data_IF_978281196694
#
_entry.id   IF_978281196694
#
_cell.length_a   1.000
_cell.length_b   1.000
_cell.length_c   1.000
_cell.angle_alpha   90.00
_cell.angle_beta   90.00
_cell.angle_gamma   90.00
#
_symmetry.space_group_name_H-M   'P 1'
#
loop_
_entity.id
_entity.type
_entity.pdbx_description
1 polymer ?
#
# COMPACT_ATOMS: atom_id res chain seq x y z
N UNK A 1 -42.32 71.09 -8.46
CA UNK A 1 -42.62 71.02 -9.50
C UNK A 1 -42.62 69.67 -10.04
N UNK A 2 -43.83 69.56 -10.75
CA UNK A 2 -44.07 68.81 -11.57
C UNK A 2 -44.65 67.09 -10.46
N UNK A 3 -45.60 66.23 -11.22
CA UNK A 3 -46.55 66.23 -11.77
C UNK A 3 -47.12 64.81 -11.52
N UNK A 4 -48.61 64.64 -11.79
CA UNK A 4 -49.17 63.08 -12.23
C UNK A 4 -49.44 61.84 -11.72
N UNK A 5 -50.64 61.38 -11.65
CA UNK A 5 -51.40 59.80 -11.32
C UNK A 5 -50.75 59.28 -12.68
N UNK A 6 -50.47 57.45 -12.36
CA UNK A 6 -51.89 56.62 -12.58
C UNK A 6 -51.28 55.08 -12.48
N UNK A 7 -52.21 54.52 -12.58
CA UNK A 7 -52.17 52.61 -12.38
C UNK A 7 -51.59 51.95 -13.10
N UNK A 8 -51.43 50.76 -12.96
CA UNK A 8 -50.66 49.65 -13.61
C UNK A 8 -51.18 48.68 -12.85
N UNK A 9 -52.38 47.54 -13.35
CA UNK A 9 -52.64 46.95 -13.07
C UNK A 9 -51.96 45.26 -13.51
N UNK A 10 -51.09 43.94 -12.37
CA UNK A 10 -51.23 42.93 -12.84
C UNK A 10 -51.02 42.11 -11.31
N UNK A 11 -51.89 41.46 -11.34
CA UNK A 11 -51.90 39.98 -10.39
C UNK A 11 -51.02 39.54 -11.39
N UNK A 12 -50.05 38.01 -10.30
CA UNK A 12 -49.32 37.12 -10.62
C UNK A 12 -49.65 36.34 -9.59
N UNK A 13 -50.40 35.43 -9.21
CA UNK A 13 -50.23 33.85 -8.82
C UNK A 13 -49.09 33.56 -7.78
N UNK A 14 -49.17 33.57 -6.09
CA UNK A 14 -48.32 33.51 -5.17
C UNK A 14 -48.84 31.08 -5.96
N UNK A 15 -47.58 30.40 -6.50
CA UNK A 15 -47.66 28.89 -6.58
C UNK A 15 -47.01 28.68 -5.65
N UNK A 16 -47.36 28.32 -4.46
CA UNK A 16 -46.94 27.61 -3.06
C UNK A 16 -46.28 26.29 -3.81
N UNK A 17 -44.64 26.42 -3.41
CA UNK A 17 -43.92 25.58 -3.95
C UNK A 17 -44.02 24.49 -2.70
N UNK A 18 -44.45 23.85 -2.22
CA UNK A 18 -43.77 22.95 -1.06
C UNK A 18 -42.87 22.64 -1.68
N UNK A 19 -41.79 22.96 -0.95
CA UNK A 19 -40.61 22.40 -0.99
C UNK A 19 -40.51 20.77 -0.25
N UNK A 20 -40.74 19.68 -1.21
CA UNK A 20 -40.85 17.88 -0.49
C UNK A 20 -39.36 17.92 -0.68
N UNK A 21 -38.66 18.42 0.88
CA UNK A 21 -37.33 17.45 1.40
C UNK A 21 -37.46 16.19 1.18
N UNK A 22 -36.64 15.23 0.62
CA UNK A 22 -37.00 14.06 0.50
C UNK A 22 -35.21 13.67 0.72
N UNK A 23 -34.75 13.10 2.27
CA UNK A 23 -33.51 12.65 1.86
C UNK A 23 -33.22 11.79 1.81
N UNK A 24 -32.34 11.41 0.63
CA UNK A 24 -32.00 10.10 -0.20
C UNK A 24 -30.83 10.98 -1.17
N UNK A 25 -29.63 11.19 -0.77
CA UNK A 25 -28.79 11.97 -1.52
C UNK A 25 -28.52 10.89 -2.70
N UNK A 26 -28.62 11.56 -3.77
CA UNK A 26 -28.47 10.70 -4.95
C UNK A 26 -27.15 10.54 -4.92
N UNK A 27 -26.17 9.36 -4.56
CA UNK A 27 -25.09 9.04 -5.09
C UNK A 27 -24.56 8.89 -6.55
N UNK A 28 -23.52 10.01 -6.67
CA UNK A 28 -23.49 10.47 -8.47
C UNK A 28 -22.46 8.99 -8.71
N UNK A 29 -23.15 8.19 -9.13
CA UNK A 29 -23.01 6.98 -9.71
C UNK A 29 -21.79 7.26 -10.74
N UNK A 30 -20.43 7.13 -10.93
CA UNK A 30 -19.49 6.87 -11.89
C UNK A 30 -18.57 5.67 -12.52
N UNK A 31 -18.17 6.14 -13.73
CA UNK A 31 -18.00 4.85 -14.43
C UNK A 31 -16.71 4.09 -13.55
N UNK A 32 -17.02 2.76 -13.30
CA UNK A 32 -16.08 2.16 -12.08
C UNK A 32 -15.89 2.83 -10.57
N UNK A 33 -16.83 1.90 -9.78
CA UNK A 33 -16.50 2.57 -8.19
C UNK A 33 -16.24 2.09 -7.37
N UNK A 34 -14.95 1.86 -6.07
CA UNK A 34 -14.72 1.00 -5.55
C UNK A 34 -15.01 1.49 -4.14
N UNK A 35 -14.44 0.55 -3.09
CA UNK A 35 -14.44 1.04 -1.82
C UNK A 35 -13.39 -0.48 -1.47
N UNK A 36 -12.93 0.62 -0.40
CA UNK A 36 -11.96 -0.63 1.01
C UNK A 36 -11.96 -0.01 2.72
N UNK A 37 -11.97 -1.25 2.93
CA UNK A 37 -12.22 -0.98 4.55
C UNK A 37 -10.94 -1.61 4.78
N UNK A 38 -10.25 -0.98 5.87
CA UNK A 38 -8.77 -1.76 7.03
C UNK A 38 -9.42 -1.39 8.03
N UNK A 39 -8.85 -1.86 9.18
CA UNK A 39 -9.27 -2.40 10.87
C UNK A 39 -8.05 -1.81 11.34
N UNK A 40 -8.25 -0.72 12.69
CA UNK A 40 -6.89 -0.46 13.16
C UNK A 40 -6.44 -1.71 14.24
N UNK A 41 -5.49 -1.85 14.39
CA UNK A 41 -4.75 -3.24 14.83
C UNK A 41 -6.01 -3.30 16.10
N UNK A 42 -6.35 -4.28 16.56
CA UNK A 42 -7.00 -5.15 17.42
C UNK A 42 -8.56 -4.78 17.16
N UNK A 43 -8.79 -4.42 16.01
CA UNK A 43 -10.37 -4.31 15.38
C UNK A 43 -10.28 -5.42 14.19
N UNK A 44 -11.76 -6.10 14.15
CA UNK A 44 -12.32 -6.61 13.54
C UNK A 44 -13.37 -6.45 13.13
N UNK A 45 -13.94 -6.20 11.69
CA UNK A 45 -15.27 -5.36 10.91
C UNK A 45 -16.56 -5.59 11.77
N UNK A 46 -17.12 -6.44 11.95
CA UNK A 46 -18.45 -7.50 12.34
C UNK A 46 -18.36 -6.54 13.83
N UNK A 47 -17.32 -6.07 14.77
CA UNK A 47 -16.93 -5.48 15.87
C UNK A 47 -17.05 -4.31 16.25
N UNK A 48 -16.49 -3.37 14.51
CA UNK A 48 -16.48 -2.10 15.25
C UNK A 48 -17.91 -1.75 15.36
N UNK A 49 -17.52 -0.38 16.53
CA UNK A 49 -19.04 0.23 17.47
C UNK A 49 -19.39 0.60 16.66
N UNK A 50 -20.86 0.67 16.27
CA UNK A 50 -21.88 1.10 15.96
C UNK A 50 -22.68 2.51 17.20
N UNK A 51 -22.51 3.56 16.67
CA UNK A 51 -22.61 4.71 17.74
C UNK A 51 -24.12 4.74 18.07
N UNK A 52 -24.51 4.83 19.40
CA UNK A 52 -26.35 4.59 19.18
C UNK A 52 -26.99 5.72 18.89
N UNK A 53 -26.55 7.09 18.37
CA UNK A 53 -26.79 8.16 18.24
C UNK A 53 -26.48 9.32 17.35
N UNK A 54 -27.18 9.33 16.58
CA UNK A 54 -28.45 9.33 15.34
C UNK A 54 -27.86 8.39 14.37
N UNK A 55 -28.79 7.29 13.45
CA UNK A 55 -28.12 6.60 12.85
C UNK A 55 -27.99 6.84 11.67
N UNK A 56 -27.52 5.95 10.61
CA UNK A 56 -25.97 6.21 9.80
C UNK A 56 -26.45 7.15 8.56
N UNK A 57 -25.34 7.71 8.15
CA UNK A 57 -24.32 7.28 7.44
C UNK A 57 -23.00 6.85 7.78
N UNK A 58 -22.82 7.91 9.13
CA UNK A 58 -21.39 8.41 9.06
C UNK A 58 -20.32 7.60 9.35
N UNK A 59 -20.11 6.18 10.33
CA UNK A 59 -18.97 5.60 10.66
C UNK A 59 -19.32 3.74 10.66
N UNK A 60 -20.19 3.59 9.54
CA UNK A 60 -20.47 2.09 8.94
C UNK A 60 -19.45 1.59 7.82
N UNK A 61 -18.87 0.71 8.10
CA UNK A 61 -18.00 -0.34 7.56
C UNK A 61 -18.77 -1.13 6.04
N UNK A 62 -19.84 -0.93 5.86
CA UNK A 62 -21.05 -1.60 5.06
C UNK A 62 -20.97 -0.41 3.93
N UNK A 63 -21.01 0.77 4.18
CA UNK A 63 -20.94 1.66 3.19
C UNK A 63 -19.65 1.48 2.01
N UNK A 64 -18.68 1.38 2.94
CA UNK A 64 -17.65 1.01 1.93
C UNK A 64 -17.40 -0.31 0.76
N UNK A 65 -18.11 -1.25 1.23
CA UNK A 65 -17.90 -2.78 0.49
C UNK A 65 -19.53 -3.04 0.51
N UNK A 66 -20.64 -2.69 1.30
CA UNK A 66 -22.01 -3.93 0.73
C UNK A 66 -22.83 -2.58 0.04
N UNK A 67 -23.18 -1.43 0.30
CA UNK A 67 -24.16 -0.34 0.10
C UNK A 67 -23.66 0.28 -0.96
N UNK A 68 -22.53 0.36 -1.30
CA UNK A 68 -21.68 0.68 -2.52
C UNK A 68 -21.98 0.23 -3.79
N UNK A 69 -21.89 -1.12 -3.46
CA UNK A 69 -22.06 -2.34 -4.74
C UNK A 69 -23.45 -2.47 -4.94
N UNK A 70 -24.72 -2.04 -3.91
CA UNK A 70 -26.03 -2.23 -4.27
C UNK A 70 -26.72 -1.20 -4.73
N UNK A 71 -26.06 0.49 -4.56
CA UNK A 71 -26.53 1.89 -5.26
C UNK A 71 -25.45 1.76 -6.24
N UNK A 72 -24.64 1.18 -7.10
CA UNK A 72 -24.16 1.35 -8.07
C UNK A 72 -25.39 0.70 -9.59
N UNK A 73 -26.03 1.56 -9.79
CA UNK A 73 -27.18 1.00 -10.66
C UNK A 73 -26.66 1.43 -11.94
N UNK A 74 -25.56 1.74 -12.51
CA UNK A 74 -24.64 1.95 -13.72
C UNK A 74 -23.56 1.21 -14.09
N UNK A 75 -23.08 0.48 -13.27
CA UNK A 75 -21.98 -0.74 -13.39
C UNK A 75 -22.57 -2.01 -14.14
N UNK A 76 -22.39 -1.51 -15.19
CA UNK A 76 -23.40 -3.37 -15.78
C UNK A 76 -22.33 -4.18 -15.76
N UNK A 77 -21.46 -4.06 -15.84
CA UNK A 77 -19.89 -5.17 -16.47
C UNK A 77 -19.90 -6.22 -14.87
N UNK A 78 -20.82 -6.23 -13.92
CA UNK A 78 -19.98 -7.09 -12.78
C UNK A 78 -19.47 -6.21 -11.70
N UNK A 79 -19.39 -7.02 -10.73
CA UNK A 79 -18.81 -6.80 -9.20
C UNK A 79 -17.44 -7.67 -8.51
N UNK A 80 -16.67 -7.28 -7.73
CA UNK A 80 -15.73 -8.12 -7.21
C UNK A 80 -15.25 -7.33 -5.47
N UNK A 81 -15.66 -8.58 -4.89
CA UNK A 81 -15.61 -8.50 -3.15
C UNK A 81 -14.33 -9.11 -2.56
N UNK A 82 -13.20 -9.53 -2.30
CA UNK A 82 -12.51 -9.91 -1.33
C UNK A 82 -12.41 -9.61 -0.32
N UNK A 83 -12.20 -10.16 0.80
CA UNK A 83 -11.56 -10.23 2.07
C UNK A 83 -10.31 -10.87 2.88
N UNK A 84 -9.55 -10.41 4.02
CA UNK A 84 -8.80 -11.04 4.56
C UNK A 84 -9.36 -11.12 6.15
N UNK A 85 -8.60 -11.80 6.55
CA UNK A 85 -8.47 -12.35 7.98
C UNK A 85 -7.60 -11.95 8.41
N UNK A 86 -7.96 -11.14 9.79
CA UNK A 86 -7.00 -10.70 11.00
C UNK A 86 -5.81 -11.93 11.28
N UNK A 87 -4.59 -11.79 11.08
CA UNK A 87 -3.25 -12.86 11.25
C UNK A 87 -3.51 -13.40 9.95
N UNK A 88 -3.90 -13.89 8.79
CA UNK A 88 -3.23 -14.28 7.33
C UNK A 88 -2.75 -13.21 6.55
N UNK A 89 -1.75 -13.72 6.30
CA UNK A 89 -1.13 -13.14 4.59
C UNK A 89 -1.73 -13.20 3.52
N UNK A 90 -2.63 -14.17 3.25
CA UNK A 90 -3.00 -14.59 2.17
C UNK A 90 -4.85 -14.94 1.86
N UNK A 91 -5.23 -14.68 0.81
CA UNK A 91 -6.48 -14.56 0.77
C UNK A 91 -6.77 -15.93 -0.24
N UNK A 92 -7.45 -16.91 0.21
CA UNK A 92 -7.90 -17.80 -0.48
C UNK A 92 -9.03 -17.60 -0.93
N UNK A 93 -9.59 -18.70 -1.96
CA UNK A 93 -10.32 -18.34 -3.10
C UNK A 93 -11.45 -18.42 -2.78
N UNK A 94 -12.02 -18.97 -1.20
CA UNK A 94 -13.17 -18.92 -0.17
C UNK A 94 -13.11 -17.47 0.56
N UNK A 95 -12.91 -16.74 0.45
CA UNK A 95 -12.63 -15.44 0.89
C UNK A 95 -12.36 -14.20 -0.80
N UNK A 96 -12.82 -15.09 -1.60
CA UNK A 96 -12.89 -13.65 -3.21
C UNK A 96 -14.28 -14.43 -3.66
N UNK A 97 -15.26 -13.15 -4.19
CA UNK A 97 -16.46 -13.33 -4.56
C UNK A 97 -16.66 -12.49 -5.77
N UNK A 98 -17.02 -13.07 -7.14
CA UNK A 98 -16.83 -12.18 -7.88
C UNK A 98 -18.38 -12.71 -8.63
N UNK A 99 -18.75 -11.75 -9.75
CA UNK A 99 -19.91 -11.43 -10.68
C UNK A 99 -19.57 -11.07 -11.76
N UNK A 100 -20.28 -11.26 -12.71
CA UNK A 100 -20.32 -10.81 -14.09
C UNK A 100 -21.51 -10.05 -14.47
N UNK A 101 -22.47 -10.22 -13.33
CA UNK A 101 -23.72 -9.54 -13.54
C UNK A 101 -23.80 -8.54 -12.46
N UNK A 102 -24.53 -7.20 -12.75
CA UNK A 102 -24.71 -6.43 -11.57
C UNK A 102 -25.94 -6.91 -10.50
N UNK A 103 -25.14 -6.28 -9.24
CA UNK A 103 -26.64 -6.35 -8.11
C UNK A 103 -28.25 -6.48 -8.93
N UNK A 104 -28.90 -7.08 -8.02
CA UNK A 104 -28.71 -8.01 -7.21
C UNK A 104 -28.24 -9.66 -7.61
N UNK A 105 -27.89 -9.37 -8.84
CA UNK A 105 -27.33 -11.05 -9.17
C UNK A 105 -25.77 -11.41 -8.71
N UNK A 106 -25.63 -13.07 -8.51
CA UNK A 106 -24.11 -12.84 -8.21
C UNK A 106 -23.66 -13.38 -6.52
N UNK A 107 -23.30 -13.45 -6.00
CA UNK A 107 -22.98 -13.65 -4.51
C UNK A 107 -22.92 -12.60 -3.59
N UNK A 108 -23.16 -11.44 -3.60
CA UNK A 108 -22.50 -10.54 -2.65
C UNK A 108 -22.96 -10.37 -1.18
N UNK A 109 -24.55 -10.77 -1.32
CA UNK A 109 -25.29 -11.03 -0.25
C UNK A 109 -24.89 -12.61 1.02
N UNK A 110 -24.35 -13.32 0.08
CA UNK A 110 -23.20 -14.67 0.64
C UNK A 110 -22.02 -13.99 1.30
N UNK A 111 -21.61 -12.73 0.17
CA UNK A 111 -19.82 -12.29 0.76
C UNK A 111 -20.33 -11.58 2.03
N UNK A 112 -21.36 -10.56 1.87
CA UNK A 112 -21.58 -10.09 3.44
C UNK A 112 -21.62 -10.89 4.37
N UNK A 113 -22.54 -11.35 4.40
CA UNK A 113 -23.03 -12.57 5.68
C UNK A 113 -21.39 -13.15 5.95
N UNK A 114 -20.63 -13.59 4.93
CA UNK A 114 -19.43 -14.00 5.63
C UNK A 114 -18.53 -12.83 6.44
N UNK A 115 -17.98 -11.75 5.59
CA UNK A 115 -17.71 -10.75 6.37
C UNK A 115 -18.26 -10.34 7.69
N UNK A 116 -19.42 -10.08 8.00
CA UNK A 116 -20.06 -9.75 8.85
C UNK A 116 -20.25 -10.81 9.84
N UNK A 117 -19.68 -12.07 9.86
CA UNK A 117 -19.64 -12.65 10.53
C UNK A 117 -18.17 -12.57 12.32
N UNK A 118 -18.46 -12.41 13.29
CA UNK A 118 -17.49 -12.07 14.19
C UNK A 118 -16.44 -13.51 13.89
N UNK A 119 -16.84 -14.39 13.54
CA UNK A 119 -15.97 -15.84 13.72
C UNK A 119 -14.73 -15.58 12.63
N UNK A 120 -14.88 -15.27 11.46
CA UNK A 120 -13.95 -14.87 10.50
C UNK A 120 -13.40 -13.55 10.47
N UNK A 121 -13.43 -12.87 11.74
CA UNK A 121 -11.95 -12.04 11.94
C UNK A 121 -11.77 -11.37 10.80
N UNK A 122 -12.71 -10.84 9.83
CA UNK A 122 -12.52 -9.82 8.54
C UNK A 122 -11.83 -8.67 8.87
N UNK A 123 -10.31 -8.43 8.89
CA UNK A 123 -9.49 -6.96 8.86
C UNK A 123 -9.21 -6.34 7.60
N UNK A 124 -9.81 -6.55 6.70
CA UNK A 124 -9.73 -5.88 5.51
C UNK A 124 -10.63 -6.25 4.45
N UNK A 125 -10.80 -5.06 3.74
CA UNK A 125 -12.57 -5.69 2.48
C UNK A 125 -12.13 -4.76 1.21
N UNK A 126 -11.92 -5.55 0.30
CA UNK A 126 -12.29 -4.94 -0.68
C UNK A 126 -12.90 -4.67 -1.68
N UNK A 127 -13.64 -4.22 -2.63
CA UNK A 127 -15.24 -4.57 -3.12
C UNK A 127 -15.03 -3.28 -4.43
N UNK A 128 -15.05 -3.54 -5.91
CA UNK A 128 -15.11 -2.96 -6.76
C UNK A 128 -16.46 -3.46 -7.80
N UNK A 129 -17.35 -2.23 -8.23
CA UNK A 129 -18.44 -2.39 -8.94
C UNK A 129 -17.81 -2.01 -10.51
N UNK A 130 -17.86 -2.57 -11.40
CA UNK A 130 -17.14 -2.09 -13.06
C UNK A 130 -18.40 -2.05 -13.91
N UNK A 131 -17.87 -0.97 -14.25
CA UNK A 131 -17.91 -0.33 -16.12
C UNK A 131 -17.14 0.09 -16.75
N UNK A 132 -16.83 -1.35 -17.49
CA UNK A 132 -15.53 -2.14 -18.51
C UNK A 132 -15.62 -1.34 -19.77
N UNK A 133 -14.62 -0.60 -20.01
CA UNK A 133 -14.50 -0.26 -21.54
C UNK A 133 -14.15 -1.73 -22.50
N UNK A 134 -13.59 -2.55 -22.02
CA UNK A 134 -13.56 -3.93 -22.87
C UNK A 134 -12.74 -4.96 -21.90
N UNK A 135 -13.11 -6.04 -22.60
CA UNK A 135 -12.44 -7.30 -22.07
C UNK A 135 -13.25 -8.38 -20.33
N UNK A 136 -13.22 -9.67 -20.47
CA UNK A 136 -13.76 -10.24 -19.61
C UNK A 136 -12.78 -10.07 -17.88
N UNK A 137 -13.33 -9.56 -17.03
CA UNK A 137 -12.35 -9.59 -15.96
C UNK A 137 -12.96 -8.69 -14.78
N UNK A 138 -12.91 -8.81 -13.12
CA UNK A 138 -13.75 -7.42 -12.23
C UNK A 138 -12.31 -7.47 -11.83
N UNK A 139 -12.11 -6.45 -10.81
CA UNK A 139 -11.61 -6.17 -9.74
C UNK A 139 -12.64 -6.34 -8.60
N UNK A 140 -11.61 -6.80 -7.50
CA UNK A 140 -9.76 -6.87 -7.25
C UNK A 140 -9.45 -7.69 -8.09
N UNK A 141 -8.06 -7.42 -8.62
CA UNK A 141 -7.25 -8.35 -8.82
C UNK A 141 -6.37 -9.10 -8.07
N UNK A 142 -5.77 -9.96 -8.17
CA UNK A 142 -5.39 -10.60 -6.69
C UNK A 142 -3.63 -11.14 -7.36
N UNK A 143 -2.40 -10.96 -6.82
CA UNK A 143 -1.48 -11.56 -7.28
C UNK A 143 -0.66 -12.55 -5.80
N UNK A 144 -0.37 -13.66 -6.26
CA UNK A 144 0.10 -14.16 -4.64
C UNK A 144 1.89 -14.10 -4.56
N UNK A 145 2.38 -13.81 -3.82
CA UNK A 145 4.05 -13.71 -3.87
C UNK A 145 4.61 -13.52 -2.71
N UNK A 146 5.46 -14.42 -2.31
CA UNK A 146 6.47 -14.68 -1.23
C UNK A 146 5.31 -14.91 0.17
N UNK A 147 4.49 -15.52 -0.33
CA UNK A 147 3.43 -15.55 1.16
C UNK A 147 2.16 -15.05 1.70
N UNK A 148 2.23 -13.83 0.36
CA UNK A 148 1.15 -12.71 0.91
C UNK A 148 0.66 -12.61 -0.75
N UNK A 149 -0.80 -12.42 -0.55
CA UNK A 149 -1.58 -11.86 -1.28
C UNK A 149 -1.71 -10.75 -1.55
N UNK A 150 -1.25 -10.07 -2.58
CA UNK A 150 -1.49 -8.25 -3.17
C UNK A 150 -2.49 -8.13 -3.81
N UNK A 151 -3.30 -7.55 -3.70
CA UNK A 151 -4.73 -7.13 -4.23
C UNK A 151 -4.75 -6.01 -4.93
N UNK A 152 -5.59 -5.69 -5.71
CA UNK A 152 -5.36 -3.72 -7.40
C UNK A 152 -6.62 -3.95 -7.80
N UNK A 153 -7.09 -2.76 -7.21
CA UNK A 153 -8.44 -1.81 -7.49
C UNK A 153 -7.83 -0.56 -8.76
N UNK A 154 -8.25 -0.63 -9.81
CA UNK A 154 -8.03 0.67 -10.66
C UNK A 154 -9.63 0.87 -11.01
N UNK A 155 -9.70 2.66 -10.95
CA UNK A 155 -10.35 3.17 -11.43
C UNK A 155 -9.59 4.30 -12.58
N UNK A 156 -10.17 3.86 -14.06
CA UNK A 156 -9.33 4.79 -14.89
C UNK A 156 -9.19 4.00 -15.88
N UNK A 157 -8.34 4.26 -17.24
CA UNK A 157 -7.72 3.90 -18.15
C UNK A 157 -6.49 4.26 -18.69
N UNK A 158 -6.02 2.94 -19.23
CA UNK A 158 -5.02 3.51 -20.07
C UNK A 158 -4.81 3.56 -21.25
N UNK A 159 -4.18 4.10 -22.39
CA UNK A 159 -3.89 3.91 -23.55
C UNK A 159 -3.45 2.70 -23.94
N UNK A 160 -4.25 2.11 -25.36
CA UNK A 160 -3.38 0.79 -25.80
C UNK A 160 -1.86 1.09 -26.13
N UNK A 161 -1.21 2.13 -26.58
CA UNK A 161 -0.20 2.40 -26.32
C UNK A 161 1.08 1.94 -25.15
N UNK A 162 0.45 2.24 -24.16
CA UNK A 162 0.75 2.12 -23.18
C UNK A 162 0.36 0.44 -22.40
N UNK A 163 -0.57 0.11 -22.53
CA UNK A 163 -0.93 -1.23 -22.42
C UNK A 163 0.13 -2.58 -23.06
N UNK A 164 -0.17 -1.84 -24.48
CA UNK A 164 1.29 -2.74 -25.58
C UNK A 164 2.81 -2.90 -25.45
N UNK A 165 3.05 -1.33 -24.59
CA UNK A 165 4.29 -1.52 -24.26
C UNK A 165 4.56 -2.27 -22.91
N UNK A 166 3.54 -2.44 -21.67
CA UNK A 166 3.79 -2.90 -20.67
C UNK A 166 3.49 -4.77 -20.71
N UNK A 167 2.28 -5.32 -21.81
CA UNK A 167 2.80 -6.09 -22.46
C UNK A 167 4.54 -6.91 -23.25
N UNK A 168 4.49 -5.94 -23.76
CA UNK A 168 5.88 -6.16 -24.53
C UNK A 168 7.02 -6.66 -23.26
N UNK A 169 6.82 -5.61 -22.22
CA UNK A 169 8.08 -5.80 -21.48
C UNK A 169 7.61 -7.38 -20.62
N UNK A 170 6.17 -7.62 -20.23
CA UNK A 170 5.92 -8.37 -19.37
C UNK A 170 6.10 -9.93 -20.56
N UNK A 171 5.78 -10.00 -21.94
CA UNK A 171 5.68 -11.42 -22.41
C UNK A 171 7.07 -11.66 -22.26
N UNK A 172 8.46 -10.53 -23.13
CA UNK A 172 9.21 -11.06 -23.00
C UNK A 172 9.47 -11.97 -23.31
N UNK A 173 9.56 -11.46 -25.11
CA UNK A 173 9.89 -12.42 -26.54
C UNK A 173 11.34 -12.85 -26.49
N UNK A 174 12.41 -12.35 -25.64
CA UNK A 174 13.53 -12.90 -25.77
C UNK A 174 14.11 -14.47 -25.22
N UNK A 175 13.18 -15.09 -24.92
CA UNK A 175 12.79 -16.15 -24.03
C UNK A 175 13.84 -17.35 -24.72
N UNK A 176 13.93 -17.24 -26.04
CA UNK A 176 15.47 -17.85 -26.58
C UNK A 176 16.98 -17.99 -26.14
N UNK A 177 17.19 -16.49 -25.28
CA UNK A 177 18.69 -16.43 -25.25
C UNK A 177 19.21 -16.76 -23.67
N UNK A 178 18.37 -17.05 -22.61
CA UNK A 178 18.63 -17.11 -21.37
C UNK A 178 18.15 -17.91 -20.44
N UNK A 179 17.50 -18.67 -21.06
CA UNK A 179 16.56 -20.32 -20.25
C UNK A 179 15.39 -19.45 -19.29
N UNK A 180 15.00 -18.19 -19.39
CA UNK A 180 13.75 -17.46 -18.10
C UNK A 180 13.14 -17.55 -18.77
N UNK A 181 11.74 -18.22 -18.01
CA UNK A 181 10.85 -18.64 -18.50
C UNK A 181 9.66 -17.15 -18.47
N UNK A 182 8.74 -16.71 -19.73
CA UNK A 182 8.10 -15.89 -20.08
C UNK A 182 7.30 -15.51 -18.47
N UNK A 183 6.82 -14.23 -18.11
CA UNK A 183 6.24 -13.41 -16.96
C UNK A 183 4.92 -14.36 -16.90
N UNK A 184 4.19 -14.03 -17.58
CA UNK A 184 3.07 -15.09 -17.88
C UNK A 184 2.61 -16.40 -17.50
N UNK A 185 3.83 -17.27 -17.57
CA UNK A 185 4.02 -18.69 -17.41
C UNK A 185 4.57 -18.78 -16.14
N UNK A 186 5.14 -17.83 -15.33
CA UNK A 186 5.51 -18.21 -14.20
C UNK A 186 4.19 -17.26 -13.18
N UNK A 187 3.58 -16.19 -13.58
CA UNK A 187 2.40 -15.55 -13.20
C UNK A 187 1.21 -15.69 -13.40
N UNK A 188 0.49 -16.82 -13.72
CA UNK A 188 -0.87 -16.59 -14.73
C UNK A 188 -1.68 -15.00 -14.14
N UNK A 189 -2.41 -14.82 -15.56
CA UNK A 189 -3.23 -14.08 -15.44
C UNK A 189 -4.41 -14.62 -14.56
N UNK A 190 -5.70 -13.58 -13.82
CA UNK A 190 -6.30 -13.89 -12.89
C UNK A 190 -7.98 -14.34 -13.36
N UNK A 191 -7.92 -13.89 -15.02
CA UNK A 191 -9.00 -14.37 -15.96
C UNK A 191 -8.41 -15.29 -17.04
N UNK A 192 -7.03 -16.18 -17.18
CA UNK A 192 -6.61 -16.88 -17.92
C UNK A 192 -6.89 -16.34 -19.26
N UNK A 193 -6.12 -15.15 -19.27
CA UNK A 193 -6.03 -14.45 -20.62
C UNK A 193 -4.78 -14.86 -21.27
N UNK A 194 -4.85 -15.43 -22.55
CA UNK A 194 -3.90 -15.53 -23.49
C UNK A 194 -3.07 -15.02 -23.30
N UNK A 195 -1.64 -15.35 -22.89
CA UNK A 195 -0.40 -14.40 -23.19
C UNK A 195 -0.01 -13.48 -24.61
N UNK A 196 -0.45 -14.33 -25.17
CA UNK A 196 0.31 -14.16 -26.74
C UNK A 196 -0.85 -13.09 -27.08
N UNK A 197 -1.88 -12.59 -26.41
CA UNK A 197 -3.47 -11.83 -27.14
C UNK A 197 -2.88 -11.18 -26.30
N UNK A 198 -2.22 -9.48 -26.46
CA UNK A 198 -2.35 -8.41 -25.46
C UNK A 198 -3.83 -7.69 -25.86
N UNK A 199 -4.61 -7.71 -26.91
CA UNK A 199 -5.57 -7.42 -26.65
C UNK A 199 -6.63 -7.72 -26.03
N UNK A 200 -6.91 -9.13 -25.66
CA UNK A 200 -7.73 -9.55 -24.87
C UNK A 200 -7.46 -9.20 -23.11
N UNK A 201 -6.36 -8.83 -22.39
CA UNK A 201 -6.13 -8.50 -21.14
C UNK A 201 -6.42 -6.85 -20.67
N UNK A 202 -7.04 -7.16 -19.77
CA UNK A 202 -7.92 -6.20 -19.33
C UNK A 202 -6.74 -5.09 -18.70
N UNK A 203 -6.28 -4.18 -18.98
CA UNK A 203 -5.57 -2.43 -19.05
C UNK A 203 -5.20 -2.43 -17.76
N UNK A 204 -5.72 -2.41 -16.51
CA UNK A 204 -5.93 -2.70 -15.36
C UNK A 204 -5.11 -3.92 -14.75
N UNK A 205 -5.16 -4.94 -15.70
CA UNK A 205 -4.34 -6.34 -14.94
C UNK A 205 -3.23 -6.23 -15.30
N UNK A 206 -2.72 -5.94 -16.95
CA UNK A 206 -1.52 -5.81 -17.30
C UNK A 206 -0.78 -4.61 -16.46
N UNK A 207 -1.26 -3.33 -16.17
CA UNK A 207 -0.60 -2.68 -15.13
C UNK A 207 -0.57 -2.86 -13.69
N UNK A 208 -1.28 -4.17 -13.10
CA UNK A 208 -1.22 -4.21 -11.83
C UNK A 208 0.06 -5.62 -12.14
N UNK A 209 0.17 -6.40 -13.19
CA UNK A 209 1.36 -7.56 -12.89
C UNK A 209 2.92 -6.56 -13.32
N UNK A 210 2.53 -4.95 -14.28
CA UNK A 210 3.84 -4.35 -14.50
C UNK A 210 4.35 -3.66 -13.05
N UNK A 211 3.38 -3.47 -12.00
CA UNK A 211 3.86 -3.08 -10.87
C UNK A 211 4.23 -3.79 -10.23
N UNK A 212 3.46 -4.99 -9.88
CA UNK A 212 4.00 -6.43 -9.25
C UNK A 212 5.63 -6.87 -9.95
N UNK A 213 5.62 -7.22 -11.17
CA UNK A 213 7.36 -7.23 -11.57
C UNK A 213 8.16 -6.11 -10.87
N UNK A 214 7.73 -4.97 -10.83
CA UNK A 214 8.87 -3.80 -10.15
C UNK A 214 8.92 -3.66 -8.98
N UNK A 215 7.65 -4.49 -7.92
CA UNK A 215 8.18 -4.71 -6.86
C UNK A 215 8.61 -5.85 -6.13
N UNK A 216 9.07 -7.26 -7.14
CA UNK A 216 9.38 -7.94 -7.27
C UNK A 216 11.19 -7.67 -7.41
N UNK A 217 11.58 -6.74 -8.20
CA UNK A 217 12.77 -6.68 -8.72
C UNK A 217 13.43 -5.24 -8.01
N UNK A 218 12.59 -5.03 -6.89
CA UNK A 218 12.97 -4.22 -5.88
C UNK A 218 12.44 -4.53 -4.65
N UNK A 219 13.39 -5.87 -4.56
CA UNK A 219 13.46 -6.28 -3.21
C UNK A 219 12.32 -6.56 -2.53
N UNK A 220 10.96 -6.61 -2.76
CA UNK A 220 9.56 -6.60 -2.91
C UNK A 220 9.26 -5.21 -2.05
N UNK A 221 10.10 -4.34 -1.98
CA UNK A 221 9.49 -3.11 -1.43
C UNK A 221 7.98 -2.70 -2.19
N UNK A 222 6.99 -2.84 -1.89
CA UNK A 222 6.24 -2.03 -2.20
C UNK A 222 6.10 -0.69 -2.73
N UNK A 223 6.41 0.31 -1.84
CA UNK A 223 6.47 1.63 -2.28
C UNK A 223 7.60 2.21 -3.40
N UNK A 224 8.93 1.49 -3.05
CA UNK A 224 10.04 1.48 -4.40
C UNK A 224 9.50 1.09 -6.09
N UNK A 225 8.67 -0.43 -5.53
CA UNK A 225 8.49 -1.04 -6.68
C UNK A 225 7.47 -0.13 -7.50
N UNK A 226 6.26 0.39 -6.78
CA UNK A 226 5.12 1.40 -7.54
C UNK A 226 5.53 2.63 -8.09
N UNK A 227 7.05 3.17 -7.36
CA UNK A 227 7.30 4.26 -7.66
C UNK A 227 8.34 3.82 -8.81
N UNK A 228 8.71 2.96 -9.12
CA UNK A 228 9.75 2.36 -10.59
C UNK A 228 8.59 2.47 -11.68
N UNK A 229 7.56 1.42 -11.10
CA UNK A 229 6.66 0.95 -12.04
C UNK A 229 6.09 2.37 -12.85
N UNK A 230 5.56 3.05 -12.35
CA UNK A 230 5.12 4.56 -12.29
C UNK A 230 6.04 5.38 -13.74
N UNK A 231 7.56 5.27 -12.76
CA UNK A 231 8.09 6.23 -13.76
C UNK A 231 9.13 5.75 -14.94
N UNK A 232 8.91 4.44 -14.99
CA UNK A 232 9.64 3.74 -15.97
C UNK A 232 9.60 4.17 -17.21
N UNK A 233 10.65 3.64 -18.00
CA UNK A 233 10.86 4.41 -19.30
C UNK A 233 10.50 2.50 -20.17
N UNK A 234 9.51 1.98 -21.10
CA UNK A 234 8.80 0.57 -21.05
C UNK A 234 9.28 1.06 -22.45
N UNK A 235 9.55 0.03 -23.44
CA UNK A 235 9.72 -0.48 -25.19
C UNK A 235 8.24 -0.42 -25.50
N UNK A 236 7.94 0.23 -26.24
CA UNK A 236 6.73 0.17 -27.43
C UNK A 236 6.65 -0.73 -28.57
N UNK A 237 7.92 -1.50 -28.83
CA UNK A 237 8.78 -2.20 -30.01
C UNK A 237 9.00 -3.39 -29.61
N UNK A 238 9.14 -4.50 -29.66
CA UNK A 238 10.14 -5.73 -29.92
C UNK A 238 11.26 -5.27 -30.70
N UNK A 239 12.85 -5.30 -30.32
CA UNK A 239 13.82 -5.67 -30.43
C UNK A 239 14.23 -6.12 -32.21
N UNK A 240 14.85 -5.92 -33.05
CA UNK A 240 15.63 -5.01 -33.09
C UNK A 240 15.79 -3.24 -33.76
N UNK A 241 16.78 -2.63 -33.37
CA UNK A 241 16.45 -1.23 -33.24
C UNK A 241 16.18 -0.31 -33.85
N UNK A 242 15.41 1.05 -34.26
CA UNK A 242 15.67 1.64 -33.24
C UNK A 242 14.11 1.53 -31.78
N UNK A 243 14.18 0.81 -30.99
CA UNK A 243 12.93 0.65 -30.23
C UNK A 243 12.52 1.99 -29.40
N UNK A 244 11.44 2.96 -30.21
CA UNK A 244 10.73 3.84 -29.59
C UNK A 244 10.66 3.56 -28.40
N UNK A 245 10.97 4.60 -26.88
CA UNK A 245 10.13 4.13 -26.02
C UNK A 245 9.16 5.30 -25.00
N UNK A 246 8.54 4.42 -24.37
CA UNK A 246 7.31 5.19 -23.52
C UNK A 246 7.64 5.82 -22.39
N UNK A 247 8.00 7.06 -22.01
CA UNK A 247 8.12 7.74 -20.55
C UNK A 247 6.90 7.76 -19.84
N UNK A 248 6.76 6.73 -18.99
CA UNK A 248 5.75 6.93 -18.49
C UNK A 248 5.28 7.91 -16.93
N UNK A 249 6.19 7.99 -16.25
CA UNK A 249 6.19 9.44 -15.96
C UNK A 249 5.92 10.57 -16.87
N UNK A 250 5.63 10.99 -18.01
CA UNK A 250 5.63 11.99 -19.08
C UNK A 250 3.61 11.32 -19.10
N UNK A 251 3.68 10.31 -18.92
CA UNK A 251 2.42 9.68 -19.64
C UNK A 251 1.32 10.22 -18.44
N UNK A 252 1.87 9.69 -17.30
CA UNK A 252 0.96 10.02 -16.03
C UNK A 252 0.92 11.30 -15.63
N UNK A 253 1.93 11.83 -15.68
CA UNK A 253 2.00 13.75 -15.27
C UNK A 253 1.17 14.38 -16.53
N UNK A 254 1.49 14.43 -17.55
CA UNK A 254 1.52 15.32 -19.01
C UNK A 254 0.55 14.69 -19.58
N UNK A 255 0.02 13.38 -19.55
CA UNK A 255 -1.21 12.81 -20.56
C UNK A 255 -2.50 12.09 -19.36
N UNK A 256 -2.50 12.67 -18.05
CA UNK A 256 -2.95 11.82 -16.93
C UNK A 256 -4.81 12.35 -18.00
N UNK A 257 -4.84 12.72 -18.32
CA UNK A 257 -6.41 12.93 -18.90
C UNK A 257 -6.53 12.10 -19.58
N UNK A 258 -6.05 11.58 -20.23
CA UNK A 258 -6.54 9.94 -21.23
C UNK A 258 -5.27 8.87 -21.01
N UNK A 259 -4.33 8.73 -19.54
CA UNK A 259 -4.10 7.77 -19.12
C UNK A 259 -4.38 7.57 -17.41
N UNK A 260 -5.29 7.75 -17.14
CA UNK A 260 -6.21 7.90 -15.71
C UNK A 260 -6.02 6.59 -14.52
N UNK A 261 -5.18 6.83 -13.99
CA UNK A 261 -4.15 5.39 -12.62
C UNK A 261 -4.59 5.71 -11.93
N UNK A 262 -6.40 6.39 -11.25
CA UNK A 262 -6.42 6.10 -9.40
C UNK A 262 -6.77 4.59 -9.20
N UNK A 263 -5.81 4.32 -8.38
CA UNK A 263 -6.33 3.26 -7.96
C UNK A 263 -5.82 2.93 -6.02
N UNK A 264 -6.42 1.40 -5.34
CA UNK A 264 -6.09 1.20 -4.27
C UNK A 264 -5.37 -0.04 -5.08
N UNK A 265 -4.20 -0.43 -3.29
CA UNK A 265 -3.33 -1.61 -3.87
C UNK A 265 -3.38 -1.87 -2.20
N UNK A 266 -3.64 -3.11 -2.05
CA UNK A 266 -2.86 -4.00 -1.04
C UNK A 266 -1.95 -4.90 -1.35
N UNK A 267 -1.48 -4.76 0.15
CA UNK A 267 -0.08 -5.86 -0.26
C UNK A 267 0.24 -6.69 0.68
N UNK A 268 -0.95 -7.02 1.40
CA UNK A 268 -1.12 -8.09 2.16
C UNK A 268 -0.96 -7.54 4.01
N UNK A 269 -0.64 -6.46 4.21
CA UNK A 269 -0.40 -5.28 5.53
C UNK A 269 -1.38 -4.24 4.93
N UNK A 270 -0.96 -3.68 4.02
CA UNK A 270 -1.13 -2.08 4.36
C UNK A 270 -1.83 -1.66 3.13
N UNK A 271 -2.72 -0.44 2.99
CA UNK A 271 -3.01 -0.30 1.66
C UNK A 271 -2.03 1.21 1.19
N UNK A 272 -2.17 0.85 -0.45
CA UNK A 272 -1.37 2.33 -1.35
C UNK A 272 -2.91 2.63 -2.34
N UNK A 273 -3.19 4.27 -1.65
CA UNK A 273 -4.03 4.49 -2.76
C UNK A 273 -3.63 5.93 -3.56
N UNK A 274 -3.39 5.89 -4.60
CA UNK A 274 -3.03 6.73 -5.60
C UNK A 274 -4.15 7.39 -6.38
N UNK A 275 -3.42 8.49 -6.74
CA UNK A 275 -4.96 9.67 -7.41
C UNK A 275 -4.14 10.51 -8.52
N UNK A 276 -4.18 10.32 -9.67
CA UNK A 276 -3.33 11.07 -11.28
C UNK A 276 -4.42 12.42 -11.42
N UNK A 277 -5.68 11.94 -11.14
CA UNK A 277 -7.03 13.25 -11.73
C UNK A 277 -6.97 14.72 -11.62
N UNK A 278 -7.34 15.48 -12.01
CA UNK A 278 -7.82 16.89 -11.65
C UNK A 278 -8.54 16.45 -10.35
N UNK A 279 -8.52 18.02 -9.58
CA UNK A 279 -9.85 18.31 -8.43
C UNK A 279 -11.23 17.56 -9.02
N UNK A 280 -11.50 18.66 -10.16
CA UNK A 280 -12.79 18.46 -10.78
C UNK A 280 -13.13 17.06 -11.93
N UNK A 281 -12.25 16.23 -11.93
CA UNK A 281 -12.74 14.95 -12.27
C UNK A 281 -13.79 14.12 -11.04
N UNK A 282 -14.87 14.79 -11.31
CA UNK A 282 -15.79 14.29 -9.97
C UNK A 282 -15.79 12.40 -10.33
N UNK A 283 -16.07 11.79 -11.30
CA UNK A 283 -15.86 10.58 -11.64
C UNK A 283 -14.81 9.38 -11.07
N UNK A 284 -13.75 10.08 -11.02
CA UNK A 284 -12.30 9.63 -10.84
C UNK A 284 -12.03 9.73 -8.94
N UNK A 285 -12.51 10.86 -7.93
CA UNK A 285 -11.89 11.33 -6.94
C UNK A 285 -11.95 9.89 -6.11
N UNK A 286 -10.59 9.95 -5.15
CA UNK A 286 -10.51 9.00 -4.19
C UNK A 286 -10.59 9.70 -3.00
N UNK A 287 -11.60 9.41 -2.09
CA UNK A 287 -11.13 10.16 -0.86
C UNK A 287 -11.29 8.55 0.00
N UNK A 288 -10.06 9.28 1.67
CA UNK A 288 -10.31 8.16 2.52
C UNK A 288 -10.61 8.86 3.63
N UNK A 289 -10.92 8.23 4.86
CA UNK A 289 -11.17 8.84 6.20
C UNK A 289 -10.90 7.89 7.25
N UNK A 290 -10.46 8.04 8.55
CA UNK A 290 -9.88 7.57 9.54
C UNK A 290 -11.47 7.88 10.53
N UNK A 291 -12.29 6.76 10.99
CA UNK A 291 -12.79 6.87 11.93
C UNK A 291 -12.80 5.90 13.16
N UNK A 292 -13.54 7.02 14.34
CA UNK A 292 -13.10 6.58 15.74
C UNK A 292 -13.35 5.51 16.43
N UNK A 293 -14.32 4.77 15.31
CA UNK A 293 -14.96 2.89 15.82
C UNK A 293 -13.55 2.16 15.09
N UNK A 294 -12.60 2.35 14.69
CA UNK A 294 -11.58 2.03 14.80
C UNK A 294 -11.03 0.87 13.11
N UNK A 295 -11.33 1.83 12.09
CA UNK A 295 -11.09 1.43 10.81
C UNK A 295 -10.82 2.94 9.99
N UNK A 296 -9.96 2.91 8.84
CA UNK A 296 -10.09 3.62 7.80
C UNK A 296 -10.83 3.21 6.43
N UNK A 297 -11.62 3.67 5.88
CA UNK A 297 -12.37 4.00 4.50
C UNK A 297 -11.99 4.54 3.75
N UNK A 298 -11.84 3.47 2.31
CA UNK A 298 -11.31 4.73 1.27
C UNK A 298 -12.29 4.29 -0.13
N UNK A 299 -12.63 5.12 -0.69
CA UNK A 299 -13.92 5.08 -1.53
C UNK A 299 -13.99 5.83 -2.68
N UNK A 300 -14.18 5.67 -3.98
CA UNK A 300 -14.15 6.76 -5.28
C UNK A 300 -15.68 7.40 -4.84
N UNK A 301 -14.98 8.90 -4.10
CA UNK A 301 -15.96 9.65 -4.15
C UNK A 301 -15.39 11.04 -3.94
N UNK A 302 -15.82 11.98 -4.52
CA UNK A 302 -15.55 13.77 -4.07
C UNK A 302 -15.10 13.77 -2.63
N UNK A 303 -15.79 13.52 -1.58
CA UNK A 303 -15.59 13.31 -0.16
C UNK A 303 -16.55 12.60 0.63
N UNK A 304 -15.85 11.99 1.43
CA UNK A 304 -16.42 11.40 2.35
C UNK A 304 -17.08 12.19 3.48
N UNK A 305 -18.66 12.53 3.83
CA UNK A 305 -18.48 13.24 4.85
C UNK A 305 -18.02 13.08 5.98
N UNK A 306 -18.62 14.54 6.58
CA UNK A 306 -17.84 14.52 7.78
C UNK A 306 -16.52 14.46 8.33
N UNK A 307 -15.42 14.54 7.66
CA UNK A 307 -14.05 15.15 7.83
C UNK A 307 -13.15 14.11 7.23
N UNK A 308 -13.69 13.19 6.20
CA UNK A 308 -13.19 12.77 4.73
C UNK A 308 -12.07 13.74 4.09
N UNK A 309 -10.58 13.16 3.34
CA UNK A 309 -9.95 13.65 2.87
C UNK A 309 -9.58 13.10 1.64
N UNK A 310 -9.95 13.79 0.45
CA UNK A 310 -9.72 14.10 -1.00
C UNK A 310 -8.48 13.82 -1.07
N UNK A 311 -7.78 12.27 -1.98
CA UNK A 311 -6.67 12.15 -1.58
C UNK A 311 -6.18 13.49 -2.85
N UNK A 312 -5.22 13.81 -2.71
CA UNK A 312 -4.88 15.04 -3.55
C UNK A 312 -3.94 14.81 -5.22
N UNK A 313 -4.01 15.12 -6.07
CA UNK A 313 -3.60 15.06 -7.10
C UNK A 313 -2.43 14.78 -7.45
N UNK A 314 -2.09 13.77 -7.92
CA UNK A 314 0.15 13.05 -7.73
C UNK A 314 -0.08 12.93 -6.51
N UNK A 315 -0.60 12.32 -5.97
CA UNK A 315 -0.52 11.95 -4.43
C UNK A 315 -0.63 10.29 -4.06
N UNK A 316 0.30 9.49 -3.12
CA UNK A 316 0.18 8.69 -2.47
C UNK A 316 0.00 9.09 -1.27
N UNK A 317 -1.31 8.07 -0.58
CA UNK A 317 -1.40 7.40 0.75
C UNK A 317 -0.88 6.17 0.60
N UNK A 318 -0.59 6.43 2.31
CA UNK A 318 0.16 4.96 2.29
C UNK A 318 -0.92 4.78 3.93
N UNK A 319 -1.59 3.63 4.19
CA UNK A 319 -2.10 3.11 4.80
C UNK A 319 -2.25 2.22 5.87
N UNK A 320 -2.04 2.17 7.08
CA UNK A 320 -1.69 1.14 7.71
C UNK A 320 -2.73 0.62 9.16
N UNK A 321 -2.38 0.04 9.99
CA UNK A 321 -3.73 -0.71 10.86
C UNK A 321 -3.13 0.26 12.31
N UNK A 322 -1.75 0.52 12.48
CA UNK A 322 -1.37 1.26 13.65
C UNK A 322 -1.20 2.56 13.75
N UNK A 323 -0.97 3.23 12.76
CA UNK A 323 -0.67 4.88 12.67
C UNK A 323 -1.93 5.29 11.46
N UNK A 324 -1.85 6.33 11.93
CA UNK A 324 -2.41 7.05 10.52
C UNK A 324 -2.05 7.34 9.38
N UNK A 325 -2.78 7.63 8.37
CA UNK A 325 -2.52 8.04 6.80
C UNK A 325 -1.30 8.86 6.70
N UNK A 326 -0.23 8.49 5.95
CA UNK A 326 0.68 9.43 5.60
C UNK A 326 0.36 9.49 3.94
N UNK A 327 0.25 10.96 3.78
CA UNK A 327 0.34 11.41 2.57
C UNK A 327 2.07 11.84 2.10
N UNK A 328 1.93 11.43 0.55
CA UNK A 328 3.43 11.48 -0.36
C UNK A 328 2.88 12.18 -1.59
N UNK A 329 2.87 13.61 -1.64
CA UNK A 329 2.50 14.60 -2.24
C UNK A 329 3.52 14.59 -3.55
N UNK A 330 3.03 14.88 -4.83
CA UNK A 330 4.11 14.72 -5.80
C UNK A 330 4.91 13.31 -5.57
N UNK A 331 4.21 12.26 -5.67
CA UNK A 331 4.48 10.98 -5.52
C UNK A 331 5.61 10.50 -6.65
N UNK A 332 5.68 11.12 -7.56
CA UNK A 332 6.52 10.45 -9.27
C UNK A 332 7.24 11.57 -9.07
N UNK A 333 8.21 12.03 -8.08
CA UNK A 333 9.06 13.19 -8.26
C UNK A 333 10.04 12.67 -7.18
N UNK A 334 9.21 12.15 -6.31
CA UNK A 334 10.16 12.00 -4.91
C UNK A 334 11.23 10.90 -4.94
N UNK A 335 12.60 11.22 -4.38
CA UNK A 335 13.55 10.76 -4.33
C UNK A 335 13.64 9.17 -3.59
N UNK A 336 12.81 8.60 -3.81
CA UNK A 336 12.76 7.41 -2.47
C UNK A 336 13.65 6.65 -2.60
N UNK A 337 14.55 6.58 -1.21
CA UNK A 337 15.55 5.95 -0.39
C UNK A 337 14.55 4.84 0.57
N UNK A 338 14.62 3.41 0.34
CA UNK A 338 14.04 2.77 0.82
C UNK A 338 15.21 1.67 1.85
N UNK A 339 15.40 2.34 3.18
CA UNK A 339 16.07 1.96 4.08
C UNK A 339 15.86 0.70 4.94
N UNK A 340 16.50 -0.37 4.97
CA UNK A 340 16.10 -1.42 6.02
C UNK A 340 17.28 -1.56 6.75
N UNK A 341 16.92 -1.58 7.91
CA UNK A 341 18.11 -2.60 8.72
C UNK A 341 17.54 -4.04 9.36
N UNK A 342 18.84 -4.48 9.19
CA UNK A 342 18.69 -5.90 10.45
C UNK A 342 19.82 -6.42 11.08
N UNK A 343 19.71 -6.71 12.39
CA UNK A 343 20.50 -7.17 13.49
C UNK A 343 20.38 -8.50 13.65
N UNK A 344 21.44 -8.85 14.24
CA UNK A 344 21.91 -10.67 14.29
C UNK A 344 23.30 -10.65 15.55
N UNK A 345 22.78 -10.96 16.33
CA UNK A 345 24.13 -11.45 17.55
C UNK A 345 24.18 -11.97 17.67
N UNK A 346 26.09 -12.19 18.14
CA UNK A 346 26.77 -13.70 18.72
C UNK A 346 28.06 -13.17 19.82
N UNK A 347 27.92 -14.16 20.26
CA UNK A 347 27.53 -15.24 20.94
C UNK A 347 26.06 -15.15 21.80
N UNK A 348 25.06 -16.05 21.00
CA UNK A 348 23.98 -16.12 21.71
C UNK A 348 23.69 -17.47 22.40
N UNK A 349 23.59 -18.01 23.45
CA UNK A 349 23.95 -17.02 24.59
C UNK A 349 24.89 -16.20 25.20
N UNK A 350 25.17 -15.09 25.64
CA UNK A 350 26.96 -14.61 25.98
C UNK A 350 26.50 -14.77 27.36
N UNK A 351 27.96 -14.93 27.79
CA UNK A 351 28.46 -14.68 29.37
C UNK A 351 28.98 -13.65 29.78
N UNK A 352 29.00 -13.18 31.01
CA UNK A 352 29.97 -11.84 31.59
C UNK A 352 31.17 -11.72 31.10
N UNK A 353 31.84 -10.85 31.11
CA UNK A 353 33.14 -10.65 30.48
C UNK A 353 33.76 -11.14 28.75
N UNK A 354 32.35 -12.04 28.20
CA UNK A 354 32.69 -11.89 26.76
C UNK A 354 32.43 -11.15 26.00
N UNK A 355 32.62 -11.02 24.74
CA UNK A 355 32.62 -10.21 24.22
C UNK A 355 30.94 -10.13 23.16
N UNK A 356 29.83 -9.12 22.90
CA UNK A 356 29.18 -9.27 22.98
C UNK A 356 28.85 -8.41 21.02
N UNK A 357 28.73 -9.14 20.12
CA UNK A 357 28.78 -8.73 19.10
C UNK A 357 27.40 -8.28 17.82
N UNK A 358 26.98 -7.39 17.83
CA UNK A 358 25.89 -6.82 16.65
C UNK A 358 26.20 -6.78 15.45
N UNK A 359 25.88 -7.79 14.50
CA UNK A 359 26.14 -7.69 13.08
C UNK A 359 24.87 -6.94 12.85
N UNK A 360 25.03 -5.85 11.95
CA UNK A 360 24.04 -4.70 11.14
C UNK A 360 24.61 -4.75 10.25
N UNK A 361 23.46 -5.17 9.28
CA UNK A 361 23.13 -5.04 7.86
C UNK A 361 22.47 -3.70 7.38
N UNK A 362 22.55 -3.22 6.97
CA UNK A 362 21.77 -1.87 6.21
C UNK A 362 21.57 -2.00 4.61
N UNK A 363 20.45 -2.02 4.28
CA UNK A 363 20.19 -2.35 2.55
C UNK A 363 19.21 -0.60 2.10
N UNK A 364 19.61 -0.20 1.17
CA UNK A 364 18.67 0.55 0.15
C UNK A 364 17.79 -0.10 -0.87
N UNK A 365 16.85 -0.25 -0.46
CA UNK A 365 15.82 -0.63 -1.34
C UNK A 365 15.05 -0.08 -2.53
N UNK A 366 15.68 1.21 -2.16
CA UNK A 366 15.07 2.20 -3.10
C UNK A 366 15.56 2.60 -4.68
N UNK A 367 15.25 3.36 -5.12
CA UNK A 367 15.21 3.44 -6.71
C UNK A 367 16.76 4.05 -6.94
N UNK A 368 16.91 5.00 -5.72
CA UNK A 368 17.39 6.28 -5.52
C UNK A 368 18.62 5.88 -4.50
N UNK A 369 19.95 6.66 -5.12
CA UNK A 369 21.01 6.57 -3.66
C UNK A 369 20.41 7.51 -2.39
N UNK A 370 21.26 7.06 -1.35
CA UNK A 370 20.78 7.20 -0.39
C UNK A 370 22.25 8.15 0.38
N UNK A 371 21.64 9.44 1.20
CA UNK A 371 22.50 10.03 0.99
C UNK A 371 22.97 10.36 2.76
N UNK A 372 23.97 10.51 3.00
CA UNK A 372 24.41 10.98 4.55
C UNK A 372 23.51 9.78 5.11
N UNK A 373 23.29 8.36 5.20
CA UNK A 373 23.22 7.39 5.54
C UNK A 373 23.36 7.68 7.53
N UNK A 374 22.48 7.91 8.23
CA UNK A 374 22.96 7.68 9.86
C UNK A 374 22.43 6.11 10.32
N UNK A 375 23.48 5.50 11.19
CA UNK A 375 23.04 4.59 11.95
C UNK A 375 23.27 5.44 13.40
N UNK A 376 22.10 4.51 13.84
CA UNK A 376 22.07 5.53 15.01
C UNK A 376 21.42 3.85 16.47
N UNK A 377 22.14 3.48 17.62
CA UNK A 377 22.09 2.65 18.22
C UNK A 377 22.70 2.77 19.86
N UNK A 378 21.65 2.85 20.58
CA UNK A 378 22.20 3.28 22.49
C UNK A 378 22.38 1.46 23.14
N UNK A 379 23.73 1.24 22.83
CA UNK A 379 23.95 -0.21 23.11
C UNK A 379 23.79 -0.31 24.37
N UNK A 380 22.95 -1.70 24.84
CA UNK A 380 22.89 -1.94 26.11
C UNK A 380 23.85 -1.37 27.51
N UNK A 381 23.73 -0.95 28.19
CA UNK A 381 24.69 -0.54 29.21
C UNK A 381 25.27 -1.44 29.96
N UNK A 382 25.20 -2.65 29.75
CA UNK A 382 25.48 -3.92 30.17
C UNK A 382 27.28 -4.19 29.39
N UNK A 383 27.02 -3.29 27.85
CA UNK A 383 28.18 -3.57 26.86
C UNK A 383 28.85 -2.23 27.28
N UNK A 384 30.01 -2.92 28.21
CA UNK A 384 31.22 -1.65 27.96
C UNK A 384 32.29 -1.92 26.91
N UNK A 385 32.52 -0.20 26.59
CA UNK A 385 33.43 -0.03 25.67
C UNK A 385 33.15 -0.21 24.42
N UNK A 386 32.01 0.07 23.82
CA UNK A 386 31.23 -0.56 22.28
C UNK A 386 32.70 0.13 21.26
N UNK A 387 32.70 -0.63 20.57
CA UNK A 387 33.59 -0.22 19.15
C UNK A 387 32.69 -0.79 18.16
N UNK A 388 32.71 -0.14 16.66
CA UNK A 388 31.73 -0.02 15.73
C UNK A 388 32.95 -0.65 14.56
N UNK A 389 32.92 -1.52 13.89
CA UNK A 389 33.73 -1.88 12.79
C UNK A 389 33.14 -1.96 11.17
N UNK A 390 34.16 -0.89 10.13
CA UNK A 390 33.10 -0.94 8.90
C UNK A 390 34.27 -1.41 8.33
N UNK A 391 34.26 -2.44 7.36
CA UNK A 391 35.35 -3.03 6.42
C UNK A 391 36.39 -3.67 7.34
N UNK A 392 37.92 -2.89 7.37
CA UNK A 392 38.80 -2.63 8.15
C UNK A 392 39.22 -1.83 9.29
N UNK A 393 38.39 -1.05 9.79
CA UNK A 393 38.31 0.54 10.15
C UNK A 393 37.95 0.26 11.32
N UNK A 394 38.34 0.31 12.77
CA UNK A 394 37.28 -0.09 14.24
C UNK A 394 37.34 1.49 15.28
N UNK A 395 36.33 1.79 15.61
CA UNK A 395 35.92 3.60 16.28
C UNK A 395 35.57 2.91 17.28
N UNK A 396 35.65 3.98 18.12
CA UNK A 396 34.90 3.57 19.68
C UNK A 396 33.72 4.20 18.69
N UNK A 397 32.14 3.31 19.39
CA UNK A 397 31.21 3.60 19.61
C UNK A 397 30.24 4.67 20.54
N UNK A 398 29.74 5.73 19.83
CA UNK A 398 29.32 6.44 20.47
C UNK A 398 27.85 6.61 20.48
N UNK A 399 27.14 6.01 19.88
CA UNK A 399 25.61 6.28 19.55
C UNK A 399 25.24 6.17 17.89
N UNK A 400 26.04 6.78 17.49
CA UNK A 400 25.67 7.46 16.22
C UNK A 400 26.76 7.07 15.14
N UNK A 401 26.49 7.28 13.60
CA UNK A 401 27.87 7.22 13.16
C UNK A 401 27.19 7.61 11.35
N UNK A 402 27.63 8.68 10.59
CA UNK A 402 27.31 9.05 9.52
C UNK A 402 27.73 7.81 8.76
N UNK A 403 27.14 6.67 7.88
CA UNK A 403 28.45 5.94 7.23
C UNK A 403 28.33 6.29 5.60
N UNK A 404 27.79 7.45 5.28
CA UNK A 404 27.99 8.41 3.73
C UNK A 404 26.91 7.90 3.43
N UNK A 405 27.24 8.13 1.84
CA UNK A 405 26.08 7.38 0.82
C UNK A 405 25.94 5.98 0.77
N UNK A 406 24.69 5.14 0.30
CA UNK A 406 24.26 4.35 0.41
C UNK A 406 23.64 3.91 -0.97
N UNK A 407 24.01 3.49 -2.55
CA UNK A 407 23.65 3.77 -3.29
C UNK A 407 22.93 3.05 -3.58
N UNK A 408 21.94 2.81 -4.83
CA UNK A 408 20.26 2.49 -4.80
C UNK A 408 20.89 0.31 -5.12
N UNK A 409 20.01 -0.47 -4.27
CA UNK A 409 20.22 -1.51 -4.43
C UNK A 409 21.39 -2.18 -3.49
N UNK A 410 22.18 -1.75 -2.83
CA UNK A 410 23.44 -1.92 -2.03
C UNK A 410 23.19 -2.07 -0.48
N UNK A 411 24.34 -3.17 0.09
CA UNK A 411 24.03 -3.08 1.15
C UNK A 411 25.09 -2.48 2.30
N UNK A 412 25.62 -1.86 3.28
CA UNK A 412 26.43 -1.97 4.07
C UNK A 412 26.41 -2.90 5.42
N UNK A 413 27.35 -3.31 5.84
CA UNK A 413 27.68 -4.44 6.91
C UNK A 413 28.34 -3.51 7.91
N UNK A 414 28.13 -3.91 9.12
CA UNK A 414 28.79 -3.19 10.03
C UNK A 414 28.60 -3.64 11.72
N UNK A 415 29.59 -3.88 12.39
CA UNK A 415 29.97 -4.42 14.00
C UNK A 415 30.43 -4.15 15.00
N UNK A 416 28.89 -3.66 15.94
CA UNK A 416 29.48 -3.26 16.97
C UNK A 416 29.49 -4.35 17.85
N UNK A 417 30.86 -3.88 18.89
CA UNK A 417 31.08 -5.57 19.63
C UNK A 417 31.45 -4.46 21.06
N UNK A 418 31.38 -5.31 22.25
CA UNK A 418 32.26 -4.47 23.35
C UNK A 418 31.82 -5.84 24.41
N UNK A 419 32.32 -5.02 25.47
CA UNK A 419 32.47 -6.69 26.62
C UNK A 419 31.28 -6.63 27.73
N UNK A 420 30.73 -7.61 27.98
CA UNK A 420 29.55 -7.92 28.77
C UNK A 420 30.20 -7.32 30.55
N UNK A 421 29.91 -6.38 30.95
CA UNK A 421 30.06 -5.99 32.45
C UNK A 421 28.40 -5.67 33.37
N UNK A 422 28.02 -6.79 33.77
CA UNK A 422 26.94 -6.57 34.64
C UNK A 422 27.15 -5.82 35.78
N UNK A 423 28.45 -5.61 36.25
CA UNK A 423 28.98 -4.74 37.52
C UNK A 423 28.97 -5.66 38.91
N UNK A 424 28.72 -5.26 40.37
CA UNK A 424 28.91 -5.91 41.41
C UNK A 424 27.53 -6.08 42.24
N UNK A 425 26.27 -6.81 40.71
CA UNK A 425 25.36 -7.27 41.37
C UNK A 425 24.88 -8.61 41.61
N UNK A 426 24.54 -9.47 42.15
CA UNK A 426 23.80 -10.59 41.96
C UNK A 426 22.94 -11.37 41.25
N UNK A 427 22.15 -10.76 40.01
CA UNK A 427 21.43 -10.42 38.92
C UNK A 427 21.88 -10.19 37.62
N UNK A 428 21.85 -11.38 36.58
CA UNK A 428 22.43 -11.50 35.96
C UNK A 428 20.78 -11.32 35.25
N UNK A 429 20.38 -10.55 34.00
CA UNK A 429 19.39 -10.19 33.53
C UNK A 429 19.17 -11.80 32.28
N UNK A 430 17.97 -12.05 31.91
CA UNK A 430 17.95 -13.06 31.05
C UNK A 430 17.99 -12.95 29.87
N UNK A 431 17.83 -11.65 29.42
CA UNK A 431 18.22 -11.48 28.21
C UNK A 431 18.55 -9.97 28.15
N UNK A 432 19.42 -9.54 26.83
CA UNK A 432 20.14 -8.33 26.39
C UNK A 432 19.27 -8.09 25.59
N UNK A 433 18.58 -6.67 25.33
CA UNK A 433 17.59 -6.18 24.06
C UNK A 433 19.09 -5.11 23.52
N UNK A 434 19.13 -5.01 22.32
CA UNK A 434 19.60 -4.03 21.89
C UNK A 434 18.78 -3.57 20.40
N UNK A 435 18.61 -1.86 20.16
CA UNK A 435 17.99 -1.45 19.08
C UNK A 435 18.61 -0.26 18.68
N UNK A 436 18.44 -1.26 16.98
CA UNK A 436 18.87 0.21 16.42
C UNK A 436 18.35 0.59 14.96
N UNK A 437 18.77 2.21 14.57
CA UNK A 437 18.00 3.04 13.88
C UNK A 437 18.97 3.19 12.48
N UNK A 438 18.40 3.29 11.35
CA UNK A 438 18.95 3.85 10.05
C UNK A 438 17.96 5.21 9.62
N UNK A 439 18.48 6.48 9.36
CA UNK A 439 17.86 7.16 8.31
C UNK A 439 19.11 7.80 7.13
N UNK A 440 18.23 8.59 6.59
CA UNK A 440 18.65 9.44 5.37
C UNK A 440 18.10 10.78 5.58
N UNK A 441 19.03 11.72 4.36
CA UNK A 441 18.55 12.95 5.02
C UNK A 441 18.07 14.12 3.61
N UNK A 442 17.24 14.43 3.61
CA UNK A 442 16.56 15.35 2.75
C UNK A 442 17.36 15.74 1.68
N UNK A 443 17.25 15.55 0.29
CA UNK A 443 15.93 15.59 -0.22
C UNK A 443 15.49 14.00 -0.10
N UNK A 444 16.01 13.19 -0.42
CA UNK A 444 15.42 11.51 0.23
C UNK A 444 14.49 11.80 1.05
N UNK A 445 13.62 10.49 0.63
CA UNK A 445 12.43 10.17 1.34
C UNK A 445 12.50 8.60 1.47
N UNK A 446 12.17 8.25 2.91
CA UNK A 446 11.80 6.91 3.42
C UNK A 446 10.45 6.94 4.13
N UNK A 447 10.20 6.17 2.68
CA UNK A 447 8.75 5.70 2.80
C UNK A 447 8.20 4.73 3.95
N UNK A 448 8.92 3.94 4.52
CA UNK A 448 8.86 2.75 5.13
C UNK A 448 9.59 2.53 6.65
N UNK A 449 9.49 4.08 7.35
CA UNK A 449 10.01 4.00 8.65
C UNK A 449 10.05 2.58 9.47
N UNK A 450 8.88 1.96 9.34
CA UNK A 450 8.79 0.45 10.14
C UNK A 450 10.34 -0.08 9.92
N UNK A 451 10.94 -0.25 8.68
CA UNK A 451 11.91 -1.37 8.73
C UNK A 451 13.08 -0.67 8.30
N UNK A 452 13.07 0.35 9.16
CA UNK A 452 14.44 1.51 9.18
C UNK A 452 14.56 0.97 11.09
N UNK A 453 14.01 0.25 11.69
CA UNK A 453 14.66 -0.05 12.99
C UNK A 453 14.80 -2.13 13.36
N UNK A 454 16.16 -2.52 14.61
CA UNK A 454 16.32 -3.80 14.45
C UNK A 454 15.94 -3.66 15.86
N UNK A 455 15.58 -4.90 16.32
CA UNK A 455 15.61 -5.32 17.62
C UNK A 455 16.27 -7.04 17.54
N UNK A 456 17.52 -6.87 18.31
CA UNK A 456 18.40 -8.06 18.51
C UNK A 456 18.00 -8.51 20.07
N UNK A 457 17.81 -9.09 20.56
CA UNK A 457 17.49 -10.14 21.72
C UNK A 457 18.05 -11.20 22.18
N UNK A 458 19.51 -10.74 22.93
CA UNK A 458 20.58 -11.79 23.02
C UNK A 458 20.40 -12.39 24.63
N UNK A 459 20.08 -13.59 24.82
CA UNK A 459 20.05 -14.85 26.03
C UNK A 459 21.55 -14.75 26.97
N UNK A 460 21.22 -14.37 27.96
CA UNK A 460 22.62 -14.71 29.38
C UNK A 460 22.56 -15.71 29.58
N UNK A 461 23.62 -16.43 29.62
CA UNK A 461 24.36 -17.76 30.63
C UNK A 461 24.73 -16.97 32.24
N UNK A 462 23.79 -17.56 33.05
CA UNK A 462 24.01 -17.99 34.46
C UNK A 462 24.84 -18.55 34.67
N UNK A 463 26.16 -18.31 34.99
CA UNK A 463 27.61 -19.17 35.33
C UNK A 463 27.20 -19.75 36.98
N UNK A 464 26.56 -18.94 37.61
CA UNK A 464 26.28 -18.93 38.84
C UNK A 464 25.31 -20.09 39.20
N UNK A 465 24.50 -21.24 38.18
CA UNK A 465 24.25 -22.01 38.49
C UNK A 465 24.57 -23.59 38.87
N UNK A 466 25.27 -23.97 40.25
CA UNK A 466 25.84 -25.25 40.28
C UNK A 466 25.51 -26.26 39.39
N UNK A 467 26.16 -27.10 38.92
CA UNK A 467 25.83 -28.04 37.97
C UNK A 467 25.01 -29.23 38.76
N UNK A 468 23.90 -29.42 38.76
CA UNK A 468 22.94 -30.67 39.08
C UNK A 468 24.13 -31.75 39.44
N UNK A 469 24.65 -32.17 40.94
CA UNK A 469 25.02 -33.32 41.24
C UNK A 469 24.65 -34.43 40.67
N UNK A 470 24.94 -35.33 40.10
CA UNK A 470 23.53 -36.55 39.97
C UNK A 470 23.34 -37.31 40.82
#
# INVERSE_FOLDING_TARGET
MALKRMKGFLVLLMGLVMILSSPVMAQESHNCDFGAVLTLEGYIIPEIPQNDDPPPPYDDPDDFFYEFIKACNYNPDGYGIIYLKDGETVIPEDQRWYSEEPYPSGPLDEAHQVIMNPSNHAMMVMAHARSGTGGSGHHPFTFEWNGRTYAFMHNGAITNNIKYALWNELYNWYVYENDVEPWFVQHESNWNTNPGDWTAFIDSELLFHWIMKNIIDHNNSTFAGLHAALTAKVRSTPPPPPSTTIDLYDQFIRHFNINTINFVLFDGESLYVYRNTPWNANDHNISYKEFDSGFIGVKTQWNIENGGHQVPQFTLVHITRDASPVEFADFLDLRITELQIAMKDYPDPVSEGQVLTYKISITNNGPYDAYDVILEDEVPAVMVNPIITIGFSSFPWYGSMNLGNLEAGKSIVVYISGRIDYGPGPTIPIYITNTAAVSTLPPCKDPEPRNNKAVAVTRTRDTTATPDTK
#
